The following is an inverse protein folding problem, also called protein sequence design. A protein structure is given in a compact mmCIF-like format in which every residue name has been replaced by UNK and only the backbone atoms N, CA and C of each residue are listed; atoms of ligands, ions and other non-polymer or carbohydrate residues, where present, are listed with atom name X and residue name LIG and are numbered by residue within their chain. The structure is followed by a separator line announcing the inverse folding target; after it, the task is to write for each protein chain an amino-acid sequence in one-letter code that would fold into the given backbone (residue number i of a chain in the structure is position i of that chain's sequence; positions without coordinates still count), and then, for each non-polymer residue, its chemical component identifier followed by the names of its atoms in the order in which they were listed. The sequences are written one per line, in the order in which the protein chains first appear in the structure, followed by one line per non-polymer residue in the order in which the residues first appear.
data_IF_773646744544
#
_entry.id   IF_773646744544
#
_cell.length_a   1.000
_cell.length_b   1.000
_cell.length_c   1.000
_cell.angle_alpha   90.00
_cell.angle_beta   90.00
_cell.angle_gamma   90.00
#
_symmetry.space_group_name_H-M   'P 1'
#
loop_
_entity.id
_entity.type
_entity.pdbx_description
1 polymer ?
#
# COMPACT_ATOMS: atom_id res chain seq x y z
N UNK A 1 12.42 14.75 11.46
CA UNK A 1 12.56 13.63 11.40
C UNK A 1 11.29 12.94 12.79
N UNK A 2 10.43 12.71 12.07
CA UNK A 2 9.48 11.95 13.64
C UNK A 2 9.75 10.52 13.68
N UNK A 3 9.65 9.59 15.33
CA UNK A 3 9.92 8.06 15.29
C UNK A 3 9.04 7.27 14.06
N UNK A 4 7.92 7.84 14.24
CA UNK A 4 7.04 7.05 14.04
C UNK A 4 7.50 7.14 12.18
N UNK A 5 7.87 7.91 11.56
CA UNK A 5 8.04 7.74 10.08
C UNK A 5 8.95 6.28 9.91
N UNK A 6 10.39 6.26 10.42
CA UNK A 6 10.75 5.11 10.43
C UNK A 6 10.60 4.09 10.81
N UNK A 7 9.97 3.95 11.91
CA UNK A 7 9.14 2.73 12.73
C UNK A 7 8.52 2.22 11.78
N UNK A 8 7.48 2.98 11.06
CA UNK A 8 6.43 2.22 9.76
C UNK A 8 7.47 1.98 9.10
N UNK A 9 8.70 2.62 7.87
CA UNK A 9 9.08 2.12 7.03
C UNK A 9 9.75 0.83 7.41
N UNK A 10 10.73 0.19 8.68
CA UNK A 10 11.45 -0.62 9.13
C UNK A 10 10.14 -1.69 9.54
N UNK A 11 9.21 -1.61 9.99
CA UNK A 11 8.15 -3.08 10.10
C UNK A 11 7.88 -3.10 8.77
N UNK A 12 7.01 -2.51 7.57
CA UNK A 12 7.01 -2.81 6.47
C UNK A 12 8.27 -3.49 5.84
N UNK A 13 9.36 -3.50 6.00
CA UNK A 13 10.44 -3.92 5.30
C UNK A 13 10.75 -5.76 6.35
N UNK A 14 10.61 -5.43 7.71
CA UNK A 14 10.74 -6.84 8.39
C UNK A 14 9.62 -7.32 8.05
N UNK A 15 8.19 -7.10 7.74
CA UNK A 15 6.92 -7.82 6.86
C UNK A 15 7.33 -8.63 5.66
N UNK A 16 8.02 -7.86 4.63
CA UNK A 16 8.38 -8.12 3.75
C UNK A 16 9.57 -8.37 3.30
N UNK A 17 10.49 -9.09 3.50
CA UNK A 17 11.70 -9.44 3.37
C UNK A 17 12.41 -9.58 1.66
N UNK A 18 11.30 -9.95 0.99
CA UNK A 18 11.85 -9.85 -0.82
C UNK A 18 11.46 -8.90 -1.18
N UNK A 19 11.24 -7.73 -0.35
CA UNK A 19 10.48 -6.34 -1.07
C UNK A 19 11.71 -5.62 -1.55
N UNK A 20 11.97 -4.98 -2.67
CA UNK A 20 12.92 -4.00 -3.23
C UNK A 20 12.81 -2.57 -2.89
N UNK A 21 13.70 -2.05 -3.49
CA UNK A 21 13.39 -0.61 -2.98
C UNK A 21 12.36 0.20 -3.88
N UNK A 22 12.29 -0.61 -4.84
CA UNK A 22 11.08 -0.11 -5.60
C UNK A 22 9.04 -0.41 -5.20
N UNK A 23 9.48 -1.42 -4.11
CA UNK A 23 8.30 -2.25 -3.21
C UNK A 23 8.13 -1.01 -1.95
N UNK A 24 9.12 -0.49 -1.99
CA UNK A 24 9.00 0.37 -0.72
C UNK A 24 8.59 2.03 -1.56
N UNK A 25 9.58 2.14 -2.06
CA UNK A 25 8.75 3.49 -2.92
C UNK A 25 7.13 3.40 -3.18
N UNK A 26 6.76 2.69 -4.08
CA UNK A 26 5.23 1.83 -3.65
C UNK A 26 4.55 1.49 -2.71
N UNK A 27 5.14 1.76 -1.63
CA UNK A 27 4.62 1.41 -0.52
C UNK A 27 4.22 3.35 -0.18
N UNK A 28 5.32 4.03 0.19
CA UNK A 28 4.74 5.55 0.49
C UNK A 28 4.73 5.96 -0.72
N UNK A 29 4.29 6.14 -2.42
CA UNK A 29 3.25 6.49 -3.14
C UNK A 29 1.64 6.22 -2.38
N UNK A 30 1.40 4.90 -2.05
CA UNK A 30 0.25 4.79 -2.01
C UNK A 30 -0.21 5.79 -0.47
N UNK A 31 0.78 5.51 0.20
CA UNK A 31 0.38 6.64 1.54
C UNK A 31 0.47 7.85 1.60
N UNK A 32 0.86 8.65 0.31
CA UNK A 32 0.60 9.79 -0.13
C UNK A 32 -0.49 10.21 -0.73
N UNK A 33 -0.68 9.43 -2.04
CA UNK A 33 -1.19 9.68 -2.91
C UNK A 33 -2.24 8.43 -2.69
N UNK A 34 -2.70 7.64 -2.15
CA UNK A 34 -3.62 7.21 -2.29
C UNK A 34 -3.53 5.60 -3.61
N UNK A 35 -5.18 5.93 -3.85
CA UNK A 35 -5.33 4.80 -5.17
C UNK A 35 -5.21 5.74 -6.85
N UNK A 36 -4.63 6.94 -5.87
CA UNK A 36 -4.95 7.85 -7.64
C UNK A 36 -6.52 8.06 -8.28
N UNK A 37 -6.37 9.29 -8.54
CA UNK A 37 -7.97 9.95 -9.34
C UNK A 37 -8.77 9.63 -10.18
N UNK A 38 -8.78 8.15 -10.60
CA UNK A 38 -9.13 7.75 -11.99
C UNK A 38 -9.80 6.11 -11.57
N UNK A 39 -10.53 5.76 -11.02
CA UNK A 39 -11.46 4.48 -10.47
C UNK A 39 -12.54 4.47 -11.97
N UNK A 40 -12.11 4.15 -12.89
CA UNK A 40 -13.37 4.07 -14.09
C UNK A 40 -13.94 2.74 -13.32
N UNK A 41 -15.68 2.71 -14.42
CA UNK A 41 -16.42 1.42 -14.40
C UNK A 41 -15.66 0.44 -14.43
N UNK A 42 -14.97 0.11 -15.57
CA UNK A 42 -13.69 -0.99 -15.59
C UNK A 42 -13.15 -1.64 -14.15
N UNK A 43 -12.84 -0.85 -13.62
CA UNK A 43 -12.36 -0.99 -12.47
C UNK A 43 -13.10 -1.85 -11.28
N UNK A 44 -14.56 -1.64 -11.68
CA UNK A 44 -15.30 -2.28 -11.06
C UNK A 44 -15.21 -3.60 -11.41
N UNK A 45 -15.69 -3.90 -12.35
CA UNK A 45 -15.63 -5.49 -13.13
C UNK A 45 -13.98 -6.55 -12.91
N UNK A 46 -12.53 -5.05 -12.98
CA UNK A 46 -11.66 -5.95 -12.72
C UNK A 46 -11.48 -6.42 -11.13
N UNK A 47 -12.17 -5.73 -10.16
CA UNK A 47 -12.35 -6.30 -8.58
C UNK A 47 -13.26 -7.45 -8.81
N UNK A 48 -13.94 -7.54 -9.61
CA UNK A 48 -15.03 -8.49 -9.41
C UNK A 48 -14.42 -10.06 -10.03
N UNK A 49 -13.74 -9.66 -10.62
CA UNK A 49 -12.82 -10.85 -11.55
C UNK A 49 -11.47 -11.44 -11.21
N UNK A 50 -11.09 -10.46 -10.26
CA UNK A 50 -10.25 -10.56 -9.53
C UNK A 50 -10.38 -11.58 -8.35
N UNK A 51 -11.44 -10.84 -7.53
CA UNK A 51 -12.14 -11.67 -6.44
C UNK A 51 -12.62 -13.33 -6.29
N UNK A 52 -12.96 -13.26 -8.33
CA UNK A 52 -13.65 -14.76 -8.41
C UNK A 52 -12.42 -15.86 -8.83
N UNK A 53 -11.52 -14.75 -8.82
CA UNK A 53 -10.42 -15.87 -9.25
C UNK A 53 -9.03 -15.89 -7.61
N UNK A 54 -8.81 -15.62 -6.95
CA UNK A 54 -8.63 -15.90 -5.97
C UNK A 54 -8.69 -16.81 -4.42
N UNK A 55 -7.71 -17.58 -4.60
CA UNK A 55 -7.74 -18.84 -3.65
C UNK A 55 -7.57 -18.56 -2.04
N UNK A 56 -9.02 -18.67 -1.51
CA UNK A 56 -8.85 -17.60 -0.12
C UNK A 56 -8.41 -18.64 0.88
N UNK A 57 -7.95 -19.85 0.54
CA UNK A 57 -7.18 -20.80 1.68
C UNK A 57 -5.85 -20.07 1.68
N UNK A 58 -5.25 -19.52 0.73
CA UNK A 58 -3.70 -19.02 0.65
C UNK A 58 -4.05 -18.15 1.86
N UNK A 59 -2.72 -18.31 2.43
CA UNK A 59 -2.07 -16.87 3.02
C UNK A 59 -3.07 -16.80 4.35
N UNK A 60 -3.46 -17.31 5.23
CA UNK A 60 -4.28 -17.72 5.63
C UNK A 60 -4.32 -16.32 6.97
N UNK A 61 -3.14 -16.34 7.58
CA UNK A 61 -2.62 -15.31 8.48
C UNK A 61 -2.83 -13.98 8.15
N UNK A 62 -2.96 -13.11 7.29
CA UNK A 62 -3.29 -11.96 6.51
C UNK A 62 -3.83 -11.37 7.26
N UNK A 63 -3.77 -9.98 7.32
CA UNK A 63 -4.49 -9.26 8.21
C UNK A 63 -5.75 -8.47 7.70
N UNK A 64 -6.75 -8.23 7.36
CA UNK A 64 -8.18 -7.39 7.13
C UNK A 64 -6.99 -5.82 6.50
N UNK A 65 -6.54 -5.43 7.13
CA UNK A 65 -6.18 -4.24 6.80
C UNK A 65 -4.20 -3.86 7.23
N UNK A 66 -3.92 -3.40 5.82
CA UNK A 66 -2.24 -2.89 6.54
C UNK A 66 -2.31 -1.48 6.63
N UNK A 67 -1.53 -0.92 7.40
CA UNK A 67 -1.21 0.77 7.19
C UNK A 67 -0.49 0.75 6.13
N UNK A 68 -0.35 2.01 4.81
CA UNK A 68 0.34 2.42 4.12
C UNK A 68 1.05 3.52 4.23
N UNK A 69 0.40 4.45 5.72
CA UNK A 69 0.94 5.58 5.65
C UNK A 69 1.28 5.57 7.02
N UNK A 70 2.15 6.26 7.94
CA UNK A 70 2.88 6.62 9.42
C UNK A 70 1.69 6.91 9.81
N UNK A 71 0.66 7.22 9.98
CA UNK A 71 -0.66 8.17 10.81
C UNK A 71 -1.67 7.04 10.37
N UNK A 72 -1.13 5.71 9.68
CA UNK A 72 -2.49 4.75 9.84
C UNK A 72 -3.73 5.30 9.31
N UNK A 73 -3.87 6.85 8.77
CA UNK A 73 -5.25 7.22 7.76
C UNK A 73 -5.53 6.08 6.37
N UNK A 74 -4.23 5.74 5.95
CA UNK A 74 -4.54 5.07 4.72
C UNK A 74 -3.78 3.71 4.35
N UNK A 75 -5.06 2.93 4.42
CA UNK A 75 -4.85 1.08 4.46
C UNK A 75 -4.60 0.62 2.81
N UNK A 76 -4.33 -0.79 3.35
CA UNK A 76 -4.14 -1.78 2.24
C UNK A 76 -5.52 -2.69 2.84
N UNK A 77 -6.39 -2.89 2.68
CA UNK A 77 -7.55 -4.36 2.76
C UNK A 77 -7.16 -5.17 1.42
N UNK A 78 -7.38 -6.30 3.04
CA UNK A 78 -6.76 -7.53 1.51
C UNK A 78 -7.95 -8.37 1.02
N UNK A 79 -7.91 -8.83 0.11
CA UNK A 79 -9.30 -9.29 -1.01
C UNK A 79 -9.45 -10.66 -0.12
N UNK A 80 -8.61 -11.32 0.33
CA UNK A 80 -8.59 -12.83 0.76
C UNK A 80 -9.33 -12.72 1.76
N UNK A 81 -8.88 -11.95 3.36
CA UNK A 81 -9.84 -12.22 4.67
C UNK A 81 -10.99 -11.32 4.43
N UNK A 82 -10.79 -10.68 3.32
CA UNK A 82 -12.47 -9.57 3.34
C UNK A 82 -13.48 -10.30 2.60
N UNK A 83 -12.73 -11.21 1.82
CA UNK A 83 -14.36 -12.28 1.08
C UNK A 83 -14.23 -13.22 1.82
N UNK A 84 -13.49 -14.41 2.88
CA UNK A 84 -13.42 -14.73 4.10
C UNK A 84 -14.78 -14.44 4.95
N UNK A 85 -14.64 -12.89 5.28
CA UNK A 85 -16.10 -12.23 5.95
C UNK A 85 -17.18 -12.34 5.60
N UNK A 86 -17.10 -12.38 4.34
CA UNK A 86 -18.54 -12.34 3.59
C UNK A 86 -18.85 -10.89 3.00
N UNK A 87 -17.64 -9.82 3.20
CA UNK A 87 -18.05 -8.38 3.29
C UNK A 87 -18.17 -8.02 1.95
N UNK A 88 -18.69 -7.34 1.38
CA UNK A 88 -19.09 -6.71 0.58
C UNK A 88 -18.60 -5.54 -0.88
N UNK A 89 -18.31 -5.99 -1.76
CA UNK A 89 -17.20 -6.19 -2.45
C UNK A 89 -17.85 -4.54 -3.54
N UNK A 90 -19.20 -4.55 -3.73
CA UNK A 90 -19.69 -3.07 -3.49
C UNK A 90 -19.36 -2.04 -3.22
N UNK A 91 -19.66 -2.32 -1.78
CA UNK A 91 -19.14 -1.34 -0.92
C UNK A 91 -18.08 -1.02 -0.75
N UNK A 92 -16.99 -1.98 -0.77
CA UNK A 92 -15.42 -2.06 -1.18
C UNK A 92 -15.19 -1.05 -2.51
N UNK A 93 -15.73 -1.15 -3.42
CA UNK A 93 -15.94 -0.19 -4.73
C UNK A 93 -16.22 1.09 -4.11
N UNK A 94 -17.22 1.84 -3.86
CA UNK A 94 -17.30 2.17 -2.97
C UNK A 94 -16.69 3.60 -2.32
N UNK A 95 -16.50 2.61 -1.22
CA UNK A 95 -14.94 3.17 -0.27
C UNK A 95 -13.37 3.47 -0.78
N UNK A 96 -13.33 2.68 -1.87
CA UNK A 96 -12.11 3.15 -3.40
C UNK A 96 -12.60 4.17 -3.90
N UNK A 97 -13.67 4.21 -4.55
CA UNK A 97 -14.46 5.73 -5.21
C UNK A 97 -13.84 6.97 -4.33
N UNK A 98 -14.59 6.55 -3.48
CA UNK A 98 -14.82 8.13 -2.15
C UNK A 98 -12.95 7.94 -1.65
N UNK A 99 -12.53 7.46 -1.55
CA UNK A 99 -10.88 7.10 -1.23
C UNK A 99 -10.31 8.18 -2.34
N UNK A 100 -10.39 7.65 -3.54
CA UNK A 100 -9.67 8.79 -4.69
C UNK A 100 -10.06 9.81 -4.66
N UNK A 101 -10.29 10.65 -3.95
CA UNK A 101 -10.53 11.91 -3.91
C UNK A 101 -9.42 12.67 -3.11
N UNK A 102 -8.59 11.71 -2.88
CA UNK A 102 -7.62 11.93 -1.81
C UNK A 102 -6.30 12.98 -3.16
N UNK A 103 -5.66 13.89 -2.64
CA UNK A 103 -4.52 14.98 -3.67
C UNK A 103 -3.52 14.42 -2.79
N UNK A 104 -2.48 14.22 -3.69
CA UNK A 104 -1.39 13.53 -2.97
C UNK A 104 -0.48 14.79 -2.59
N UNK A 105 0.89 14.59 -2.31
CA UNK A 105 1.77 15.56 -1.62
C UNK A 105 3.31 15.60 -1.67
N UNK A 106 3.31 16.01 -3.19
CA UNK A 106 5.28 16.01 -3.24
C UNK A 106 6.17 16.09 -2.27
N UNK A 107 5.81 17.03 -1.53
CA UNK A 107 6.97 16.94 -0.15
C UNK A 107 6.49 15.90 0.62
N UNK A 108 5.75 15.53 1.26
CA UNK A 108 5.65 14.40 2.09
C UNK A 108 6.03 13.04 1.74
N UNK A 109 5.89 12.91 0.06
CA UNK A 109 6.62 11.82 -0.63
C UNK A 109 8.56 12.50 -0.52
N UNK A 110 8.50 12.81 -1.21
CA UNK A 110 10.33 13.36 -0.83
C UNK A 110 10.61 12.95 0.64
N UNK A 111 9.54 13.63 1.40
CA UNK A 111 10.29 13.24 3.13
C UNK A 111 10.05 12.10 3.67
N UNK A 112 9.23 11.45 3.16
CA UNK A 112 9.14 9.87 3.73
C UNK A 112 10.24 8.95 2.67
N UNK A 113 10.73 9.38 1.37
CA UNK A 113 11.79 8.83 0.67
C UNK A 113 12.87 8.82 1.32
N UNK A 114 13.41 10.02 1.72
CA UNK A 114 14.69 10.47 1.95
C UNK A 114 14.72 9.97 3.40
N UNK A 115 13.57 9.64 4.33
CA UNK A 115 13.57 8.67 5.52
C UNK A 115 14.35 7.18 5.02
N UNK A 116 13.41 6.36 4.40
CA UNK A 116 13.82 5.18 3.79
C UNK A 116 15.20 5.34 2.84
N UNK A 117 15.64 6.74 2.43
CA UNK A 117 17.48 6.57 1.86
C UNK A 117 18.35 6.98 3.44
N UNK A 118 17.83 7.33 4.05
CA UNK A 118 18.37 7.32 5.27
C UNK A 118 18.78 6.13 6.38
N UNK A 119 17.53 5.62 6.56
CA UNK A 119 17.83 4.21 6.91
C UNK A 119 18.81 3.31 6.44
N UNK A 120 18.35 3.12 5.04
CA UNK A 120 19.56 1.87 4.55
C UNK A 120 21.22 2.79 4.26
N UNK A 121 21.48 4.19 4.58
CA UNK A 121 22.48 5.01 4.66
C UNK A 121 23.36 4.03 5.78
N UNK A 122 22.38 4.35 7.16
CA UNK A 122 23.14 4.24 8.29
C UNK A 122 22.75 2.67 8.47
N UNK A 123 22.09 1.59 7.88
CA UNK A 123 22.24 0.11 8.23
C UNK A 123 21.18 -0.17 8.77
N UNK A 124 20.27 0.19 9.19
CA UNK A 124 18.91 0.25 9.61
C UNK A 124 18.64 -0.86 9.11
N UNK A 125 18.37 -0.34 7.41
CA UNK A 125 17.35 -1.16 6.54
C UNK A 125 18.48 -1.94 5.59
N UNK A 126 18.51 -3.27 5.08
CA UNK A 126 19.36 -3.66 4.08
C UNK A 126 18.62 -3.82 2.62
N UNK A 127 19.38 -3.12 1.64
CA UNK A 127 18.56 -2.75 0.28
C UNK A 127 19.59 -2.47 -0.09
N UNK A 128 19.56 -3.09 -2.07
CA UNK A 128 20.52 -2.31 -2.64
C UNK A 128 20.32 -0.87 -3.15
N UNK A 129 21.59 -0.05 -2.71
CA UNK A 129 21.91 0.96 -3.01
C UNK A 129 21.53 1.63 -4.44
N UNK A 130 22.11 0.88 -5.39
CA UNK A 130 22.37 0.94 -6.77
C UNK A 130 20.43 0.97 -7.15
N UNK A 131 19.59 0.01 -6.87
CA UNK A 131 18.03 0.23 -7.00
C UNK A 131 17.22 1.42 -6.32
N UNK A 132 18.20 2.32 -5.35
CA UNK A 132 17.47 3.12 -4.41
C UNK A 132 18.13 4.58 -5.28
N UNK A 133 19.42 4.39 -6.55
CA UNK A 133 20.03 5.72 -6.57
C UNK A 133 19.31 5.95 -8.25
N UNK A 134 18.94 4.30 -8.72
CA UNK A 134 18.36 4.74 -10.37
C UNK A 134 16.41 5.19 -9.62
N UNK A 135 15.99 5.23 -8.42
CA UNK A 135 14.61 5.43 -8.19
C UNK A 135 14.86 6.70 -8.26
N UNK A 136 15.79 7.34 -7.93
CA UNK A 136 16.04 9.22 -7.27
C UNK A 136 16.36 9.71 -8.93
N UNK A 137 17.13 8.86 -9.37
CA UNK A 137 17.28 9.29 -10.88
C UNK A 137 16.19 9.50 -12.16
N UNK A 138 14.83 8.43 -11.64
CA UNK A 138 14.05 8.69 -11.96
C UNK A 138 12.75 9.41 -11.18
N UNK A 139 12.91 10.09 -10.17
CA UNK A 139 12.18 11.25 -9.42
C UNK A 139 12.83 12.13 -10.23
N UNK A 140 13.97 12.46 -10.31
CA UNK A 140 14.58 13.97 -10.50
C UNK A 140 14.19 14.08 -12.32
N UNK A 141 14.10 12.85 -12.94
CA UNK A 141 13.67 13.25 -14.70
C UNK A 141 12.14 13.22 -15.23
N UNK A 142 11.36 12.23 -14.11
CA UNK A 142 10.46 12.14 -14.93
C UNK A 142 9.23 12.53 -13.66
N UNK A 143 9.65 13.34 -12.41
CA UNK A 143 8.86 13.10 -11.68
C UNK A 143 8.19 11.96 -10.39
N UNK A 144 7.01 11.95 -9.26
CA UNK A 144 6.74 11.01 -8.92
C UNK A 144 5.44 10.36 -9.94
N UNK A 145 5.69 8.92 -10.20
CA UNK A 145 4.65 8.27 -10.74
C UNK A 145 4.43 6.89 -9.82
N UNK A 146 2.87 6.62 -10.08
CA UNK A 146 2.95 5.19 -9.64
C UNK A 146 3.86 4.10 -10.18
N UNK A 147 4.02 3.23 -9.64
CA UNK A 147 5.28 1.67 -9.62
C UNK A 147 4.15 0.51 -9.54
N UNK A 148 4.16 -0.45 -10.27
CA UNK A 148 4.07 -1.80 -9.65
C UNK A 148 5.04 -2.48 -8.75
N UNK A 149 4.53 -3.18 -7.93
CA UNK A 149 5.41 -4.35 -7.43
C UNK A 149 6.38 -5.14 -7.61
N UNK A 150 7.48 -5.43 -7.18
CA UNK A 150 8.44 -6.07 -8.34
C UNK A 150 8.00 -7.79 -8.26
N UNK A 151 8.59 -8.10 -9.09
CA UNK A 151 8.66 -9.87 -9.72
C UNK A 151 8.70 -10.81 -7.98
N UNK A 152 9.99 -10.34 -7.35
CA UNK A 152 10.29 -11.23 -6.20
C UNK A 152 9.01 -11.00 -5.32
N UNK A 153 8.76 -9.64 -5.33
CA UNK A 153 7.24 -9.35 -4.06
C UNK A 153 5.93 -9.99 -4.39
N UNK A 154 6.14 -9.97 -5.75
CA UNK A 154 4.60 -10.67 -6.71
C UNK A 154 5.01 -12.18 -6.38
N UNK A 155 6.00 -12.54 -6.35
CA UNK A 155 5.53 -14.10 -6.22
C UNK A 155 5.92 -14.48 -4.53
N UNK A 156 6.65 -13.69 -4.05
CA UNK A 156 6.54 -14.47 -2.52
C UNK A 156 5.25 -14.05 -1.80
N UNK A 157 4.12 -13.05 -2.27
CA UNK A 157 3.26 -12.62 -1.39
C UNK A 157 1.82 -12.59 -1.84
N UNK A 158 1.92 -12.74 -3.14
CA UNK A 158 0.56 -12.84 -4.26
C UNK A 158 -0.19 -11.67 -3.91
N UNK A 159 0.00 -10.19 -3.71
CA UNK A 159 -0.88 -9.32 -3.37
C UNK A 159 -2.24 -8.78 -3.67
N UNK A 160 -3.05 -8.84 -2.83
CA UNK A 160 -4.51 -8.95 -3.16
C UNK A 160 -5.11 -7.59 -2.33
N UNK A 161 -4.34 -6.71 -2.81
CA UNK A 161 -4.83 -5.46 -2.38
C UNK A 161 -5.44 -4.05 -3.06
N UNK A 162 -6.54 -3.81 -2.07
CA UNK A 162 -7.10 -2.53 -2.57
C UNK A 162 -6.80 -1.07 -1.13
N UNK A 163 -6.01 0.06 -1.89
CA UNK A 163 -5.76 1.03 -0.90
C UNK A 163 -7.60 2.03 -0.88
N UNK A 164 -7.18 2.28 0.65
CA UNK A 164 -8.31 3.23 0.76
C UNK A 164 -7.96 4.09 2.02
N UNK A 165 -8.87 5.26 2.59
CA UNK A 165 -8.48 5.44 3.66
C UNK A 165 -9.30 4.96 4.93
N UNK A 166 -9.44 4.44 5.90
CA UNK A 166 -8.98 4.44 7.06
C UNK A 166 -10.57 3.98 7.52
N UNK A 167 -11.34 5.79 7.68
CA UNK A 167 -12.27 6.47 8.26
C UNK A 167 -13.36 6.45 7.36
N UNK A 168 -13.40 6.17 5.94
CA UNK A 168 -14.14 5.75 4.89
C UNK A 168 -14.68 4.36 5.53
N UNK A 169 -13.33 3.50 4.93
CA UNK A 169 -13.74 2.23 5.39
C UNK A 169 -14.46 1.52 7.02
N UNK A 170 -14.10 2.31 7.86
CA UNK A 170 -14.82 1.71 9.26
C UNK A 170 -16.23 2.74 9.00
N UNK A 171 -16.37 3.28 8.32
CA UNK A 171 -17.86 4.40 8.30
C UNK A 171 -18.71 3.25 7.50
N UNK A 172 -18.16 2.91 6.46
CA UNK A 172 -18.50 1.84 5.29
C UNK A 172 -19.15 0.08 6.38
N UNK A 173 -18.08 -0.38 7.07
CA UNK A 173 -18.25 -1.47 7.83
C UNK A 173 -17.53 -2.06 8.77
N UNK A 174 -18.34 -0.59 10.15
CA UNK A 174 -18.48 -0.67 11.08
C UNK A 174 -18.02 -2.04 12.23
N UNK A 175 -16.90 -2.27 12.88
CA UNK A 175 -16.15 -2.94 13.47
C UNK A 175 -17.45 -2.64 14.62
N UNK A 176 -18.17 -2.80 15.41
CA UNK A 176 -18.25 -2.25 16.78
C UNK A 176 -16.55 -2.02 17.25
N UNK A 177 -16.63 -1.11 18.35
CA UNK A 177 -15.63 -1.08 19.20
C UNK A 177 -15.98 -1.97 20.71
N UNK A 178 -14.97 -2.81 20.80
CA UNK A 178 -15.22 -4.09 21.70
C UNK A 178 -16.24 -5.35 21.07
N UNK A 179 -15.66 -6.38 20.72
CA UNK A 179 -16.14 -8.13 20.93
C UNK A 179 -14.70 -8.54 21.85
#
# INVERSE_FOLDING_TARGET
MTKNDKDFIILHVERYPEAQPRDVYKLIFQGVYGVGHIISEKAKEYLWEEAGRIPLEDYPDRPLREPVSPDGSIVRVNLRPFLRRNLSLDDLFRVMTASAEMTGNDEKFIKLWMVFVGLVEVGDIRMELKGIKELQDSINKNGIKPMHHTEPYRQAYYPAYRVVTLDLFREEFCEPEHA
#
